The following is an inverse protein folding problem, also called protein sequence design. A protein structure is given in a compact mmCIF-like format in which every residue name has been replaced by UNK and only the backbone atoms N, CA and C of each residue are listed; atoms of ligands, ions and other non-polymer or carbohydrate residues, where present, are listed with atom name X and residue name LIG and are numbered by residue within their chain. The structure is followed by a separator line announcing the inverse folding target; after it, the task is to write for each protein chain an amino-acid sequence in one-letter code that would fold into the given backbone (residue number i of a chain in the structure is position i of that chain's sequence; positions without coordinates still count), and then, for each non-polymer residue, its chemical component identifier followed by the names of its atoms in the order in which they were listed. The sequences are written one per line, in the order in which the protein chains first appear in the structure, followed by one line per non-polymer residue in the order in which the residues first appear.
data_IF_056720251772
#
_entry.id   IF_056720251772
#
_cell.length_a   1.000
_cell.length_b   1.000
_cell.length_c   1.000
_cell.angle_alpha   90.00
_cell.angle_beta   90.00
_cell.angle_gamma   90.00
#
_symmetry.space_group_name_H-M   'P 1'
#
loop_
_entity.id
_entity.type
_entity.pdbx_description
1 polymer ?
#
# COMPACT_ATOMS: atom_id res chain seq x y z
N UNK A 1 4.23 -15.22 10.63
CA UNK A 1 5.04 -15.50 10.48
C UNK A 1 5.97 -14.63 10.09
N UNK A 2 7.52 -14.07 10.99
CA UNK A 2 8.20 -13.18 10.98
C UNK A 2 8.96 -12.96 9.87
N UNK A 3 8.82 -11.47 8.52
CA UNK A 3 9.48 -11.52 7.81
C UNK A 3 10.81 -11.03 8.25
N UNK A 4 12.15 -11.16 7.33
CA UNK A 4 12.91 -10.66 7.91
C UNK A 4 13.44 -9.33 7.99
N UNK A 5 13.83 -8.98 9.35
CA UNK A 5 13.72 -7.26 9.81
C UNK A 5 15.03 -7.45 9.42
N UNK A 6 15.40 -6.30 8.51
CA UNK A 6 16.83 -6.48 8.51
C UNK A 6 17.38 -5.85 9.45
N UNK A 7 18.56 -6.19 9.55
CA UNK A 7 19.58 -5.27 11.25
C UNK A 7 19.77 -4.29 11.09
N UNK A 8 19.41 -3.03 9.88
CA UNK A 8 19.84 -1.94 9.98
C UNK A 8 19.09 -1.04 10.32
N UNK A 9 19.71 0.24 10.57
CA UNK A 9 19.30 1.40 11.73
C UNK A 9 17.65 1.61 11.21
N UNK A 10 17.26 1.99 9.14
CA UNK A 10 16.27 2.19 8.74
C UNK A 10 14.88 0.86 9.13
N UNK A 11 15.56 0.14 8.84
CA UNK A 11 14.30 -1.54 8.88
C UNK A 11 14.11 -1.44 10.51
N UNK A 12 15.00 -1.72 10.86
CA UNK A 12 14.73 -1.60 13.18
C UNK A 12 13.94 -1.00 13.59
N UNK A 13 13.91 0.98 12.89
CA UNK A 13 13.35 1.81 13.38
C UNK A 13 12.04 1.71 12.67
N UNK A 14 11.88 1.26 11.63
CA UNK A 14 10.00 1.10 10.88
C UNK A 14 9.80 -0.33 12.21
N UNK A 15 10.55 -1.13 11.93
CA UNK A 15 9.75 -2.32 12.57
C UNK A 15 9.50 -1.96 14.51
N UNK A 16 10.67 -1.83 14.95
CA UNK A 16 10.02 -0.86 16.26
C UNK A 16 9.18 0.05 16.31
N UNK A 17 8.56 1.35 15.69
CA UNK A 17 7.71 2.25 15.62
C UNK A 17 6.63 1.90 14.91
N UNK A 18 6.50 1.20 14.27
CA UNK A 18 5.45 1.09 13.25
C UNK A 18 5.03 -0.27 13.07
N UNK A 19 5.50 -1.22 12.73
CA UNK A 19 5.61 -2.79 12.31
C UNK A 19 5.51 -3.84 13.39
N UNK A 20 5.43 -3.65 14.39
CA UNK A 20 5.73 -4.67 15.53
C UNK A 20 4.32 -4.10 16.53
N UNK A 21 4.04 -2.46 16.47
CA UNK A 21 2.96 -2.24 17.54
C UNK A 21 1.42 -2.67 16.46
N UNK A 22 1.67 -2.76 15.54
CA UNK A 22 0.57 -3.14 14.58
C UNK A 22 0.68 -4.38 14.09
N UNK A 23 1.19 -5.11 14.67
CA UNK A 23 0.98 -6.69 14.46
C UNK A 23 1.66 -6.96 12.99
N UNK A 24 2.12 -6.07 12.38
CA UNK A 24 2.26 -6.30 10.62
C UNK A 24 3.92 -7.55 10.38
N UNK A 25 3.37 -9.24 11.22
CA UNK A 25 4.50 -9.66 10.99
C UNK A 25 4.87 -10.09 9.22
N UNK A 26 4.43 -9.98 8.85
CA UNK A 26 4.64 -10.23 7.18
C UNK A 26 4.89 -9.19 6.24
N UNK A 27 5.55 -8.29 6.93
CA UNK A 27 5.70 -6.87 6.60
C UNK A 27 7.05 -6.94 6.79
N UNK A 28 8.33 -6.55 5.43
CA UNK A 28 9.41 -6.19 5.62
C UNK A 28 10.35 -5.84 4.47
N UNK A 29 11.24 -5.76 4.58
CA UNK A 29 12.25 -5.48 3.41
C UNK A 29 13.12 -6.44 2.90
N UNK A 30 12.22 -7.46 2.95
CA UNK A 30 12.82 -9.06 2.41
C UNK A 30 12.12 -10.28 3.00
N UNK A 31 11.79 -11.43 2.24
CA UNK A 31 11.45 -12.40 3.00
C UNK A 31 12.42 -13.34 3.46
N UNK A 32 12.41 -13.83 4.86
CA UNK A 32 13.08 -15.18 5.30
C UNK A 32 12.82 -16.48 3.95
N UNK A 33 13.92 -17.32 4.43
CA UNK A 33 13.79 -18.77 3.87
C UNK A 33 12.97 -19.30 3.87
N UNK A 34 12.03 -19.06 5.56
CA UNK A 34 11.02 -20.08 5.68
C UNK A 34 9.59 -19.56 5.40
N UNK A 35 9.65 -18.32 4.13
CA UNK A 35 8.57 -18.05 3.95
C UNK A 35 8.40 -17.39 2.26
N UNK A 36 9.62 -18.42 2.09
CA UNK A 36 9.72 -17.86 0.11
C UNK A 36 8.94 -18.69 -0.77
N UNK A 37 8.39 -19.74 -0.08
CA UNK A 37 6.94 -20.45 -0.94
C UNK A 37 6.00 -19.71 -1.22
N UNK A 38 6.17 -18.56 -0.44
CA UNK A 38 4.82 -17.38 -0.59
C UNK A 38 4.85 -16.53 -1.57
N UNK A 39 6.38 -16.39 -1.67
CA UNK A 39 7.05 -15.03 -2.61
C UNK A 39 6.63 -16.26 -4.17
N UNK A 40 5.87 -15.41 -4.70
CA UNK A 40 5.80 -15.53 -6.20
C UNK A 40 6.87 -14.57 -7.11
N UNK A 41 6.80 -15.18 -8.08
CA UNK A 41 7.68 -14.65 -8.93
C UNK A 41 7.00 -13.18 -9.45
N UNK A 42 7.89 -12.18 -9.78
CA UNK A 42 6.99 -11.03 -10.45
C UNK A 42 7.31 -10.41 -12.02
N UNK A 43 6.33 -10.11 -12.48
CA UNK A 43 6.23 -10.45 -14.27
C UNK A 43 6.28 -8.51 -14.42
N UNK A 44 7.09 -8.78 -15.81
CA UNK A 44 6.65 -7.24 -16.65
C UNK A 44 5.27 -7.50 -17.68
N UNK A 45 4.40 -6.71 -17.59
CA UNK A 45 3.02 -6.69 -18.37
C UNK A 45 3.28 -7.73 -19.90
N UNK A 46 2.67 -8.48 -20.47
CA UNK A 46 2.90 -9.26 -21.73
C UNK A 46 2.85 -8.38 -22.72
N UNK A 47 3.84 -8.96 -23.16
CA UNK A 47 4.15 -8.25 -24.86
C UNK A 47 3.04 -8.68 -25.51
N UNK A 48 3.25 -7.90 -27.02
CA UNK A 48 1.99 -8.08 -28.15
C UNK A 48 1.88 -9.24 -28.12
N UNK A 49 2.98 -10.29 -28.00
CA UNK A 49 2.21 -11.40 -28.47
C UNK A 49 1.43 -12.28 -27.07
N UNK A 50 1.86 -11.81 -25.95
CA UNK A 50 1.53 -12.21 -24.87
C UNK A 50 2.02 -13.00 -24.11
N UNK A 51 3.81 -12.93 -24.15
CA UNK A 51 4.39 -13.22 -23.59
C UNK A 51 4.68 -12.64 -22.89
N UNK A 52 5.30 -13.40 -21.66
CA UNK A 52 5.28 -12.71 -20.18
C UNK A 52 7.33 -12.42 -19.96
N UNK A 53 7.45 -11.66 -19.82
CA UNK A 53 9.55 -11.39 -19.65
C UNK A 53 9.19 -11.29 -17.81
N UNK A 54 10.18 -12.14 -17.19
CA UNK A 54 10.33 -12.33 -15.59
C UNK A 54 10.87 -10.79 -15.36
N UNK A 55 9.96 -10.02 -14.55
CA UNK A 55 10.82 -8.82 -13.59
C UNK A 55 11.75 -8.98 -12.63
N UNK A 56 11.00 -10.23 -11.71
CA UNK A 56 12.14 -10.97 -10.56
C UNK A 56 11.92 -12.42 -10.22
N UNK A 57 12.65 -12.89 -10.15
CA UNK A 57 12.33 -14.78 -9.73
C UNK A 57 12.06 -14.62 -8.16
N UNK A 58 11.13 -15.51 -8.02
CA UNK A 58 10.83 -15.98 -6.24
C UNK A 58 11.86 -15.74 -5.55
N UNK A 59 13.18 -15.88 -5.89
CA UNK A 59 14.22 -16.13 -4.87
C UNK A 59 15.24 -14.84 -5.61
N UNK A 60 14.64 -13.69 -6.24
CA UNK A 60 15.18 -12.57 -6.29
C UNK A 60 15.51 -11.74 -5.27
N UNK A 61 15.45 -10.13 -5.62
CA UNK A 61 15.62 -8.99 -4.70
C UNK A 61 15.05 -9.70 -3.65
N UNK A 62 13.84 -9.28 -3.55
CA UNK A 62 13.33 -9.43 -2.23
C UNK A 62 13.34 -10.60 -1.66
N UNK A 63 14.04 -11.84 -1.79
CA UNK A 63 14.27 -13.21 -1.14
C UNK A 63 15.42 -12.30 -0.34
N UNK A 64 16.19 -11.71 -0.12
CA UNK A 64 17.28 -10.93 0.41
C UNK A 64 16.81 -9.52 1.09
N UNK A 65 17.90 -9.15 2.14
CA UNK A 65 17.57 -8.05 2.84
C UNK A 65 18.80 -7.11 1.46
N UNK A 66 17.70 -5.69 1.59
CA UNK A 66 18.27 -4.88 0.21
C UNK A 66 19.59 -3.73 1.34
N UNK A 67 20.48 -3.89 -0.08
CA UNK A 67 22.00 -2.94 0.71
C UNK A 67 21.33 -1.49 1.00
N UNK A 68 20.21 -0.82 1.06
CA UNK A 68 19.68 0.23 1.24
C UNK A 68 18.28 -0.13 1.84
N UNK A 69 17.48 -0.03 3.11
CA UNK A 69 16.35 -0.38 2.85
C UNK A 69 15.59 1.23 3.08
N UNK A 70 15.00 1.31 2.04
CA UNK A 70 14.09 2.39 1.29
C UNK A 70 12.74 2.15 1.92
N UNK A 71 12.43 3.70 2.71
CA UNK A 71 11.09 3.31 2.97
C UNK A 71 9.88 4.04 1.91
N UNK A 72 10.70 4.56 1.00
CA UNK A 72 9.90 4.58 0.10
C UNK A 72 9.60 3.91 -1.43
N UNK A 73 10.47 2.29 -1.40
CA UNK A 73 10.32 1.37 -1.99
C UNK A 73 10.89 0.28 -1.58
N UNK A 74 10.22 -1.02 -1.91
CA UNK A 74 10.86 -2.38 -1.32
C UNK A 74 10.44 -3.29 -0.37
N UNK A 75 9.24 -2.57 0.77
CA UNK A 75 8.44 -3.52 1.41
C UNK A 75 7.88 -4.44 0.92
N UNK A 76 7.98 -6.06 1.39
CA UNK A 76 7.19 -6.75 1.02
C UNK A 76 6.24 -6.74 2.31
N UNK A 77 4.72 -7.24 1.53
CA UNK A 77 3.42 -7.00 2.79
C UNK A 77 2.67 -8.37 2.30
N UNK A 78 1.89 -8.41 2.86
CA UNK A 78 0.43 -9.10 2.45
C UNK A 78 -0.98 -7.84 2.85
N UNK A 79 -1.75 -8.23 2.54
CA UNK A 79 -3.58 -7.64 2.61
C UNK A 79 -3.49 -7.42 4.33
N UNK A 80 -3.28 -7.94 5.10
CA UNK A 80 -3.74 -7.99 6.27
C UNK A 80 -2.80 -7.15 6.88
N UNK A 81 -1.58 -6.89 7.00
CA UNK A 81 -0.86 -6.18 7.07
C UNK A 81 -0.89 -5.12 6.83
N UNK A 82 -1.29 -4.59 5.32
CA UNK A 82 -1.25 -3.13 4.66
C UNK A 82 -2.84 -2.87 5.44
N UNK A 83 -4.18 -3.84 5.45
CA UNK A 83 -4.83 -3.34 6.22
C UNK A 83 -5.06 -2.82 7.71
N UNK A 84 -3.88 -3.41 8.62
CA UNK A 84 -3.63 -3.27 9.91
C UNK A 84 -3.14 -1.64 9.64
N UNK A 85 -2.22 -1.73 9.07
CA UNK A 85 -1.82 0.28 9.11
C UNK A 85 -2.74 1.40 8.12
N UNK A 86 -3.57 0.67 7.25
CA UNK A 86 -4.87 1.40 6.91
C UNK A 86 -5.75 2.10 8.46
N UNK A 87 -5.99 0.82 8.82
CA UNK A 87 -6.79 0.54 10.55
C UNK A 87 -6.53 1.59 10.96
N UNK A 88 -4.99 1.69 11.53
CA UNK A 88 -4.39 2.38 12.53
C UNK A 88 -4.31 3.89 12.03
N UNK A 89 -4.47 4.09 10.41
CA UNK A 89 -4.45 6.03 10.16
C UNK A 89 -5.99 6.00 10.13
N UNK A 90 -6.83 5.59 10.30
CA UNK A 90 -7.97 5.46 10.16
C UNK A 90 -8.74 5.72 11.74
N UNK A 91 -8.02 5.07 12.61
CA UNK A 91 -8.51 5.01 14.44
C UNK A 91 -7.65 6.40 14.74
N UNK A 92 -6.59 7.48 13.91
CA UNK A 92 -6.09 8.61 14.52
C UNK A 92 -4.76 8.49 14.97
N UNK A 93 -4.28 7.23 14.52
CA UNK A 93 -2.94 6.70 14.87
C UNK A 93 -2.80 5.71 16.19
N UNK A 94 -3.97 5.11 16.69
CA UNK A 94 -3.82 4.07 17.16
C UNK A 94 -4.02 2.31 16.74
N UNK A 95 -3.05 1.88 17.15
CA UNK A 95 -3.08 0.10 17.01
C UNK A 95 -4.55 -0.21 17.36
N UNK A 96 -4.60 -1.70 16.90
CA UNK A 96 -6.00 -2.00 17.70
C UNK A 96 -5.77 -2.17 19.11
N UNK A 97 -4.82 -2.42 19.92
CA UNK A 97 -4.66 -2.41 21.14
C UNK A 97 -5.14 -1.27 21.74
N UNK A 98 -5.17 -0.53 21.05
CA UNK A 98 -5.56 1.21 21.92
C UNK A 98 -3.89 1.87 21.89
N UNK A 99 -2.57 1.37 21.75
CA UNK A 99 -1.55 2.12 21.76
C UNK A 99 -0.98 3.02 21.14
N UNK A 100 -0.47 4.48 21.09
CA UNK A 100 -0.51 5.24 19.70
C UNK A 100 0.70 5.04 19.45
N UNK A 101 0.34 4.80 17.90
CA UNK A 101 1.46 4.96 16.88
C UNK A 101 2.06 6.24 16.55
N UNK A 102 0.66 6.84 15.87
CA UNK A 102 1.04 8.02 15.75
C UNK A 102 0.28 9.38 16.24
N UNK A 103 0.84 10.60 16.16
CA UNK A 103 -0.47 12.07 16.98
C UNK A 103 -1.30 11.86 15.90
N UNK A 104 -2.31 12.48 16.55
CA UNK A 104 -3.59 13.04 15.63
C UNK A 104 -3.49 13.54 14.51
N UNK A 105 -2.29 14.79 15.10
CA UNK A 105 -1.82 15.73 14.34
C UNK A 105 -0.72 15.61 12.85
N UNK A 106 0.15 14.59 13.26
CA UNK A 106 0.56 13.48 12.27
C UNK A 106 -0.36 12.78 11.27
N UNK A 107 -1.46 11.96 12.06
CA UNK A 107 -2.49 11.34 11.03
C UNK A 107 -2.74 12.76 9.83
N UNK A 108 -3.92 13.86 10.51
CA UNK A 108 -4.19 14.51 9.75
C UNK A 108 -3.25 15.29 8.68
N UNK A 109 -1.80 15.61 8.91
CA UNK A 109 -1.00 16.29 8.50
C UNK A 109 -0.53 15.03 6.69
N UNK A 110 -0.74 13.54 7.04
CA UNK A 110 -0.81 12.64 6.19
C UNK A 110 -1.94 12.61 5.09
N UNK A 111 -3.28 12.31 6.16
CA UNK A 111 -4.67 12.27 4.98
C UNK A 111 -5.31 13.62 5.29
N UNK A 112 -4.98 14.61 5.11
CA UNK A 112 -6.01 15.47 5.10
C UNK A 112 -4.99 16.56 3.57
N UNK A 113 -5.93 17.08 3.16
CA UNK A 113 -5.32 18.38 2.31
C UNK A 113 -5.08 19.09 2.74
N UNK A 114 -3.71 19.59 2.61
CA UNK A 114 -2.73 20.57 2.64
C UNK A 114 -2.76 21.31 1.78
N UNK A 115 -2.60 22.44 1.49
CA UNK A 115 -2.13 23.89 0.15
C UNK A 115 -0.86 23.26 -0.84
N UNK A 116 -1.48 22.80 -1.86
CA UNK A 116 0.14 22.12 -2.74
C UNK A 116 -0.56 21.95 -4.10
N UNK A 117 0.69 22.13 -5.05
CA UNK A 117 -0.24 21.41 -6.57
C UNK A 117 -1.17 20.21 -6.59
N UNK A 118 -2.32 20.41 -6.76
CA UNK A 118 -3.33 18.98 -7.25
C UNK A 118 -2.58 18.83 -9.04
N UNK A 119 -2.87 16.92 -9.08
CA UNK A 119 -2.72 16.58 -9.93
C UNK A 119 -3.83 16.70 -10.94
N UNK A 120 -3.85 16.21 -12.41
CA UNK A 120 -4.32 16.58 -13.74
C UNK A 120 -5.69 15.22 -13.12
N UNK A 121 -5.99 14.08 -12.31
CA UNK A 121 -6.40 13.26 -11.88
C UNK A 121 -7.10 13.67 -10.37
N UNK A 122 -7.02 14.92 -10.11
CA UNK A 122 -7.76 15.72 -8.75
C UNK A 122 -7.23 14.60 -7.29
N UNK A 123 -5.71 14.67 -7.73
CA UNK A 123 -5.24 14.23 -6.43
C UNK A 123 -4.28 15.23 -6.14
N UNK A 124 -3.53 14.99 -5.12
CA UNK A 124 -1.74 15.30 -4.48
C UNK A 124 -1.44 14.65 -3.07
N UNK A 125 -0.25 14.72 -3.47
CA UNK A 125 1.22 14.04 -2.59
C UNK A 125 1.09 14.96 -1.03
N UNK A 126 1.15 14.09 -0.32
CA UNK A 126 1.19 14.46 1.34
C UNK A 126 2.58 14.31 1.97
N UNK A 127 2.46 13.61 2.97
CA UNK A 127 3.81 13.11 3.90
C UNK A 127 3.46 11.52 3.55
N UNK A 128 3.98 11.23 2.04
CA UNK A 128 4.31 10.13 2.45
C UNK A 128 2.77 8.82 1.67
N UNK A 129 1.90 9.82 1.51
CA UNK A 129 0.48 9.15 0.65
C UNK A 129 -0.03 10.27 -0.25
N UNK A 130 -0.62 9.51 -1.10
CA UNK A 130 -1.53 10.55 -1.83
C UNK A 130 -3.07 10.51 -1.23
N UNK A 131 -3.36 11.94 -1.40
CA UNK A 131 -4.75 12.27 -0.87
C UNK A 131 -6.03 12.55 -2.09
N UNK A 132 -6.73 12.05 -2.50
CA UNK A 132 -7.77 12.80 -3.12
C UNK A 132 -8.76 14.20 -2.98
N UNK A 133 -8.27 14.90 -4.17
CA UNK A 133 -8.54 16.22 -3.65
C UNK A 133 -10.14 16.43 -4.08
N UNK A 134 -10.58 15.77 -5.20
CA UNK A 134 -12.00 15.76 -6.13
C UNK A 134 -12.05 14.50 -5.86
N UNK A 135 -14.00 14.27 -5.65
CA UNK A 135 -14.60 12.98 -6.18
C UNK A 135 -14.09 12.34 -7.80
N UNK A 136 -13.87 11.06 -7.29
CA UNK A 136 -13.34 10.29 -8.89
C UNK A 136 -15.02 9.68 -9.06
N UNK A 137 -15.70 9.94 -10.32
CA UNK A 137 -16.64 9.00 -10.68
C UNK A 137 -17.24 7.84 -10.69
N UNK A 138 -18.00 7.57 -9.77
CA UNK A 138 -18.38 5.86 -9.75
C UNK A 138 -17.10 5.49 -8.84
N UNK A 139 -16.33 6.14 -8.09
CA UNK A 139 -14.90 5.94 -7.77
C UNK A 139 -14.76 6.27 -6.01
N UNK A 140 -13.60 6.77 -5.74
CA UNK A 140 -13.16 7.20 -3.97
C UNK A 140 -13.54 8.79 -4.14
N UNK A 141 -14.48 8.99 -3.04
CA UNK A 141 -14.58 10.41 -2.65
C UNK A 141 -13.73 11.22 -2.53
N UNK A 142 -13.47 12.70 -2.48
CA UNK A 142 -12.58 13.67 -1.70
C UNK A 142 -12.27 13.21 -0.12
N UNK A 143 -10.91 13.65 -0.10
CA UNK A 143 -10.49 12.86 1.41
C UNK A 143 -10.09 11.43 1.38
N UNK A 144 -10.39 10.74 0.26
CA UNK A 144 -9.51 9.49 0.22
C UNK A 144 -8.32 9.62 0.10
N UNK A 145 -7.49 9.18 0.94
CA UNK A 145 -6.07 8.17 0.93
C UNK A 145 -5.35 6.96 1.22
N UNK A 146 -4.46 7.03 0.11
CA UNK A 146 -3.72 5.96 -0.15
C UNK A 146 -2.49 5.75 -0.92
N UNK A 147 -2.62 4.87 -1.72
CA UNK A 147 -1.37 4.85 -2.63
C UNK A 147 -1.19 3.64 -3.79
N UNK A 148 -1.43 3.54 -4.83
CA UNK A 148 -1.23 3.26 -6.29
C UNK A 148 0.87 2.88 -6.51
N UNK A 149 1.17 1.71 -6.30
CA UNK A 149 2.59 1.32 -6.54
C UNK A 149 2.72 0.91 -7.91
N UNK A 150 3.60 1.43 -8.45
CA UNK A 150 4.31 0.44 -10.06
C UNK A 150 4.42 -0.67 -9.98
N UNK A 151 4.64 -1.12 -8.71
CA UNK A 151 4.84 -2.48 -8.44
C UNK A 151 4.03 -3.59 -8.42
N UNK A 152 2.70 -2.68 -8.76
CA UNK A 152 1.38 -4.08 -9.09
C UNK A 152 0.80 -3.86 -7.53
N UNK A 153 0.59 -2.78 -7.06
CA UNK A 153 0.09 -2.61 -5.08
C UNK A 153 -0.67 -1.94 -4.88
N UNK A 154 -2.06 -1.49 -4.76
CA UNK A 154 -3.01 -0.37 -4.02
C UNK A 154 -3.26 -0.75 -3.49
N UNK A 155 -3.59 0.25 -2.38
CA UNK A 155 -4.36 0.70 -1.06
C UNK A 155 -5.01 2.06 -0.87
N UNK A 156 -5.85 2.09 -0.83
CA UNK A 156 -6.89 2.93 -0.42
C UNK A 156 -8.07 3.25 0.39
N UNK A 157 -8.01 3.89 1.67
CA UNK A 157 -9.32 4.54 2.32
C UNK A 157 -10.15 4.95 2.05
N UNK A 158 -11.27 5.44 2.11
CA UNK A 158 -12.02 6.00 1.66
C UNK A 158 -13.32 6.47 3.43
N UNK A 159 -12.57 7.75 4.15
CA UNK A 159 -13.33 7.70 5.14
C UNK A 159 -14.49 8.32 5.41
N UNK A 160 -15.19 8.94 4.34
CA UNK A 160 -16.99 8.85 3.99
C UNK A 160 -17.31 7.56 3.92
N UNK A 161 -16.99 6.90 3.25
CA UNK A 161 -17.65 5.17 3.72
C UNK A 161 -17.06 4.48 4.58
N UNK A 162 -16.14 4.53 5.39
CA UNK A 162 -14.85 3.91 6.07
C UNK A 162 -14.57 2.60 5.36
N UNK A 163 -14.33 2.47 3.76
CA UNK A 163 -13.91 1.18 3.40
C UNK A 163 -12.32 1.44 3.32
N UNK A 164 -11.70 -0.17 3.06
CA UNK A 164 -10.55 0.50 2.69
C UNK A 164 -10.13 -1.34 2.11
N UNK A 165 -9.94 -0.34 0.67
CA UNK A 165 -9.61 -1.47 -0.22
C UNK A 165 -7.63 -1.89 -0.64
N UNK A 166 -7.34 -2.79 -0.56
CA UNK A 166 -5.83 -3.38 -0.66
C UNK A 166 -6.02 -4.40 -1.80
N UNK A 167 -5.14 -4.05 -3.11
CA UNK A 167 -5.18 -5.01 -4.11
C UNK A 167 -3.30 -5.08 -4.58
N UNK A 168 -2.99 -6.23 -4.03
CA UNK A 168 -1.53 -7.11 -4.33
C UNK A 168 -1.51 -7.57 -5.69
N UNK A 169 -0.74 -7.28 -6.77
CA UNK A 169 -1.05 -8.32 -8.02
C UNK A 169 0.87 -8.69 -8.16
N UNK A 170 1.20 -9.47 -8.87
CA UNK A 170 2.54 -9.98 -9.30
C UNK A 170 3.25 -9.60 -10.51
N UNK A 171 2.56 -8.33 -10.94
CA UNK A 171 3.05 -7.95 -12.29
C UNK A 171 3.30 -5.97 -12.14
N UNK A 172 4.27 -5.71 -13.16
CA UNK A 172 4.70 -4.18 -13.30
C UNK A 172 3.76 -3.36 -13.79
N UNK A 173 3.68 -2.14 -13.96
CA UNK A 173 3.30 -1.30 -14.76
C UNK A 173 4.12 -1.16 -15.85
N UNK A 174 3.79 -0.80 -17.15
CA UNK A 174 3.73 -0.64 -18.07
C UNK A 174 4.48 0.95 -18.66
N UNK A 175 3.81 1.81 -18.03
CA UNK A 175 3.51 3.17 -17.73
C UNK A 175 2.97 3.79 -16.48
N UNK A 176 3.81 5.29 -16.02
CA UNK A 176 3.16 5.58 -14.72
C UNK A 176 1.07 5.50 -15.11
N UNK A 177 0.56 5.01 -16.01
CA UNK A 177 -0.49 4.82 -15.97
C UNK A 177 -0.94 4.01 -15.33
N UNK A 178 -2.16 3.76 -14.72
CA UNK A 178 -2.22 2.50 -13.93
C UNK A 178 -3.18 1.39 -14.96
N UNK A 179 -2.74 -0.12 -14.53
CA UNK A 179 -3.32 -0.78 -15.11
C UNK A 179 -4.90 -0.97 -14.98
N UNK A 180 -5.49 -1.24 -16.25
CA UNK A 180 -7.18 -1.18 -16.27
C UNK A 180 -7.75 -1.87 -15.18
N UNK A 181 -7.04 -2.95 -14.55
CA UNK A 181 -7.67 -3.91 -13.50
C UNK A 181 -7.41 -2.86 -12.19
N UNK A 182 -6.81 -1.89 -12.08
CA UNK A 182 -6.33 -0.92 -11.06
C UNK A 182 -8.20 0.00 -10.92
N UNK A 183 -8.56 0.43 -11.85
CA UNK A 183 -9.81 1.11 -12.33
C UNK A 183 -11.18 0.50 -11.94
N UNK A 184 -10.76 -0.81 -12.80
CA UNK A 184 -12.23 -2.35 -12.17
C UNK A 184 -11.81 -2.32 -10.75
N UNK A 185 -10.96 -2.49 -10.12
CA UNK A 185 -10.74 -2.65 -8.65
C UNK A 185 -11.68 -1.76 -7.55
N UNK A 186 -11.10 -0.47 -7.98
CA UNK A 186 -11.60 1.04 -7.18
C UNK A 186 -12.93 1.17 -7.46
N UNK A 187 -13.46 1.01 -8.57
CA UNK A 187 -14.90 1.15 -8.94
C UNK A 187 -15.55 -0.03 -8.28
N UNK A 188 -15.25 -0.66 -8.54
CA UNK A 188 -15.64 -2.16 -7.61
C UNK A 188 -16.04 -1.71 -5.95
N UNK A 189 -14.92 -1.64 -5.73
CA UNK A 189 -14.42 -1.68 -3.93
C UNK A 189 -15.24 -0.04 -3.48
N UNK A 190 -15.16 1.04 -4.16
CA UNK A 190 -15.68 2.01 -4.06
C UNK A 190 -17.23 2.90 -4.61
N UNK A 191 -17.83 2.11 -5.38
CA UNK A 191 -19.01 1.98 -5.97
C UNK A 191 -20.17 2.22 -4.82
N UNK A 192 -20.87 2.72 -5.05
CA UNK A 192 -22.35 2.88 -4.11
C UNK A 192 -23.38 1.90 -3.63
N UNK A 193 -22.77 0.63 -4.89
CA UNK A 193 -23.72 -0.48 -4.49
C UNK A 193 -23.55 -1.14 -3.37
N UNK A 194 -22.77 -0.75 -2.33
CA UNK A 194 -22.03 -1.48 -1.18
C UNK A 194 -23.58 -0.83 -0.47
N UNK A 195 -24.05 0.71 -0.32
CA UNK A 195 -25.14 0.82 0.56
C UNK A 195 -26.29 0.36 0.41
N UNK A 196 -26.57 -0.49 -0.46
CA UNK A 196 -28.05 -1.27 -0.94
C UNK A 196 -27.96 -3.03 -0.47
N UNK A 197 -26.80 -3.26 0.55
CA UNK A 197 -26.97 -4.23 1.22
C UNK A 197 -26.49 -4.76 2.46
N UNK A 198 -28.03 -4.12 2.59
CA UNK A 198 -28.21 -4.16 4.46
C UNK A 198 -29.64 -5.12 4.40
#
# INVERSE_FOLDING_TARGET
MAVARDGRAGGRRAAARVLDPLGMRSTGFGVPASARDRLGPHWFPPGPDGERELYDAADGQWARPPAFPDGGDGLVSTVEDIAAFAGMLRSGGRAPEGSRVLSEDAVGAMTTEQAGPVDDEGGGWRLGIGVRITDEPGGRHAGSYGWDGGLGSSWWTDPATGVTAVLLTNQTWASPQPPPVFDAFRSAAFSPRWDQVT
#
